data_IF_968645848350
#
_entry.id   IF_968645848350
#
_cell.length_a   1.000
_cell.length_b   1.000
_cell.length_c   1.000
_cell.angle_alpha   90.00
_cell.angle_beta   90.00
_cell.angle_gamma   90.00
#
_symmetry.space_group_name_H-M   'P 1'
#
loop_
_entity.id
_entity.type
_entity.pdbx_description
1 polymer ?
#
# COMPACT_ATOMS: atom_id res chain seq x y z
N UNK A 1 14.29 -12.43 5.38
CA UNK A 1 13.36 -11.19 5.50
C UNK A 1 12.52 -11.21 4.21
N UNK A 2 11.69 -10.26 4.02
CA UNK A 2 10.33 -10.06 3.02
C UNK A 2 11.17 -9.00 2.51
N UNK A 3 11.62 -9.10 0.76
CA UNK A 3 12.42 -8.16 0.44
C UNK A 3 11.09 -7.23 -0.35
N UNK A 4 9.88 -8.09 -0.97
CA UNK A 4 8.62 -6.81 -1.34
C UNK A 4 7.87 -7.89 -1.24
N UNK A 5 6.29 -6.94 -1.46
CA UNK A 5 4.80 -7.51 -1.51
C UNK A 5 4.03 -7.42 -2.49
N UNK A 6 3.44 -7.64 -3.58
CA UNK A 6 2.80 -6.85 -4.45
C UNK A 6 1.09 -7.02 -3.83
N UNK A 7 0.57 -5.96 -4.32
CA UNK A 7 -0.86 -5.70 -3.84
C UNK A 7 -1.52 -5.76 -5.48
N UNK A 8 -2.48 -6.67 -5.64
CA UNK A 8 -3.13 -6.78 -6.70
C UNK A 8 -4.62 -5.17 -6.63
N UNK A 9 -4.90 -4.45 -7.66
CA UNK A 9 -5.92 -3.63 -7.82
C UNK A 9 -6.88 -3.76 -9.09
N UNK A 10 -7.70 -3.49 -9.00
CA UNK A 10 -8.47 -3.74 -10.27
C UNK A 10 -8.50 -1.89 -11.03
N UNK A 11 -8.26 -1.22 -9.73
CA UNK A 11 -7.69 0.31 -10.55
C UNK A 11 -6.58 1.14 -9.87
N UNK A 12 -5.68 0.90 -10.74
CA UNK A 12 -4.57 1.26 -9.81
C UNK A 12 -4.26 2.88 -9.57
N UNK A 13 -5.02 3.80 -10.41
CA UNK A 13 -5.45 5.10 -10.00
C UNK A 13 -6.00 4.98 -8.76
N UNK A 14 -6.81 4.72 -8.75
CA UNK A 14 -7.53 4.45 -6.87
C UNK A 14 -7.03 3.99 -5.82
N UNK A 15 -6.25 3.02 -6.38
CA UNK A 15 -5.39 2.34 -5.26
C UNK A 15 -4.40 3.26 -4.52
N UNK A 16 -3.89 3.93 -5.60
CA UNK A 16 -3.04 4.44 -5.51
C UNK A 16 -3.39 5.73 -4.58
N UNK A 17 -4.70 6.76 -5.04
CA UNK A 17 -5.41 7.50 -3.89
C UNK A 17 -5.02 6.88 -2.48
N UNK A 18 -5.65 5.42 -2.25
CA UNK A 18 -5.66 4.98 -1.22
C UNK A 18 -4.41 5.13 -0.46
N UNK A 19 -3.23 4.36 -0.76
CA UNK A 19 -2.12 4.28 -0.57
C UNK A 19 -1.08 5.50 0.09
N UNK A 20 -1.29 6.41 -1.02
CA UNK A 20 -0.38 7.78 -0.92
C UNK A 20 -1.37 8.02 0.84
N UNK A 21 -2.06 7.73 0.74
CA UNK A 21 -2.85 8.55 2.05
C UNK A 21 -2.44 7.67 3.35
N UNK A 22 -2.99 6.23 2.75
CA UNK A 22 -3.09 5.51 4.72
C UNK A 22 -1.48 4.83 4.78
N UNK A 23 -0.61 4.70 3.83
CA UNK A 23 0.91 4.81 3.67
C UNK A 23 1.56 6.02 4.12
N UNK A 24 1.87 7.13 3.76
CA UNK A 24 1.86 8.31 4.27
C UNK A 24 1.67 8.54 5.45
N UNK A 25 0.73 8.22 5.99
CA UNK A 25 0.09 8.56 7.89
C UNK A 25 1.43 7.79 8.39
N UNK A 26 2.42 6.69 8.09
CA UNK A 26 3.20 5.93 9.11
C UNK A 26 4.16 6.04 8.16
N UNK A 27 5.00 7.36 7.69
CA UNK A 27 5.61 7.60 7.12
C UNK A 27 6.24 6.64 5.59
N UNK A 28 5.57 6.20 5.22
CA UNK A 28 5.86 5.65 3.88
C UNK A 28 5.46 6.76 2.57
N UNK A 29 6.06 6.26 1.28
CA UNK A 29 6.03 7.18 0.29
C UNK A 29 6.27 6.72 -0.96
N UNK A 30 5.59 6.94 -2.15
CA UNK A 30 5.54 6.69 -3.28
C UNK A 30 6.98 6.64 -3.79
N UNK A 31 8.01 5.95 -4.27
CA UNK A 31 9.25 5.95 -4.64
C UNK A 31 9.30 5.15 -6.29
N UNK A 32 8.42 5.31 -6.48
CA UNK A 32 8.29 4.92 -8.35
C UNK A 32 7.14 4.75 -8.97
N UNK A 33 6.55 5.09 -9.79
CA UNK A 33 5.60 5.35 -10.42
C UNK A 33 5.82 4.60 -12.37
N UNK A 34 5.24 3.52 -12.13
CA UNK A 34 5.30 3.19 -13.52
C UNK A 34 3.82 3.03 -14.07
N UNK A 35 2.92 3.81 -13.51
CA UNK A 35 1.61 3.47 -14.01
C UNK A 35 1.33 2.34 -13.77
N UNK A 36 1.87 1.46 -13.67
CA UNK A 36 1.81 -0.34 -13.67
C UNK A 36 2.79 -0.91 -13.60
N UNK A 37 3.82 -1.50 -12.39
CA UNK A 37 3.59 -1.21 -11.03
C UNK A 37 3.73 0.13 -10.22
N UNK A 38 3.25 0.47 -9.77
CA UNK A 38 3.15 1.90 -8.22
C UNK A 38 4.07 1.05 -7.31
N UNK A 39 5.38 1.65 -7.00
CA UNK A 39 6.05 1.30 -5.65
C UNK A 39 5.67 2.18 -4.43
N UNK A 40 6.31 1.86 -3.47
CA UNK A 40 5.76 2.37 -1.68
C UNK A 40 7.47 1.73 -1.33
N UNK A 41 8.22 2.89 -0.48
CA UNK A 41 8.62 2.48 0.82
C UNK A 41 9.23 3.87 1.87
N UNK A 42 9.62 2.95 2.57
CA UNK A 42 10.04 4.20 4.06
C UNK A 42 10.88 4.98 3.56
N UNK A 43 11.64 5.00 2.43
CA UNK A 43 12.94 6.04 1.78
C UNK A 43 12.82 6.66 0.21
N UNK A 44 13.15 7.47 -0.06
CA UNK A 44 13.17 7.93 -1.49
C UNK A 44 13.80 7.02 -2.47
N UNK A 45 14.52 6.25 -2.00
CA UNK A 45 15.47 5.28 -2.91
C UNK A 45 15.08 3.60 -3.03
N UNK A 46 13.80 3.81 -2.26
CA UNK A 46 13.39 2.46 -2.86
C UNK A 46 14.20 1.11 -1.32
N UNK A 47 14.96 1.19 -0.81
CA UNK A 47 15.59 0.76 0.04
C UNK A 47 14.52 -0.35 1.31
N UNK A 48 15.55 -0.87 1.03
CA UNK A 48 14.45 -2.20 2.33
C UNK A 48 13.12 -2.95 1.56
N UNK A 49 11.95 -3.47 2.56
CA UNK A 49 11.20 -3.94 2.14
C UNK A 49 9.87 -2.42 1.35
N UNK A 50 9.37 -3.15 0.67
CA UNK A 50 8.67 -2.46 -0.87
C UNK A 50 7.70 -2.99 -0.88
N UNK A 51 6.73 -1.97 -1.23
CA UNK A 51 5.01 -2.89 -1.54
C UNK A 51 4.40 -1.92 -2.81
N UNK A 52 4.03 -3.14 -3.57
CA UNK A 52 3.90 -2.88 -5.10
C UNK A 52 2.67 -3.24 -5.49
N UNK A 53 1.82 -1.84 -6.03
CA UNK A 53 0.13 -2.02 -6.12
C UNK A 53 0.62 -1.79 -7.69
N UNK A 54 -0.41 -3.83 -8.73
CA UNK A 54 0.05 -3.77 -9.58
C UNK A 54 -1.54 -4.62 -10.06
N UNK A 55 -1.42 -4.69 -11.76
CA UNK A 55 -2.72 -5.65 -12.19
C UNK A 55 -1.69 -7.22 -11.75
N UNK A 56 -3.13 -7.70 -11.59
CA UNK A 56 -2.39 -9.26 -11.44
C UNK A 56 -1.51 -9.91 -12.51
N UNK A 57 -0.75 -10.69 -11.79
CA UNK A 57 0.47 -10.87 -12.86
C UNK A 57 -0.55 -12.13 -13.87
N UNK A 58 -1.70 -13.02 -13.15
CA UNK A 58 -2.31 -14.01 -13.98
C UNK A 58 -3.26 -13.23 -15.03
N UNK A 59 -3.40 -11.62 -15.22
CA UNK A 59 -4.34 -10.76 -15.99
C UNK A 59 -5.56 -11.21 -15.87
N UNK A 60 -5.83 -11.49 -14.47
CA UNK A 60 -7.50 -11.91 -13.97
C UNK A 60 -7.73 -10.54 -13.25
N UNK A 61 -9.18 -10.61 -13.18
CA UNK A 61 -9.40 -9.40 -12.08
C UNK A 61 -9.14 -9.57 -10.75
N UNK A 62 -8.34 -8.45 -10.07
CA UNK A 62 -7.56 -8.60 -9.03
C UNK A 62 -9.22 -8.99 -7.78
N UNK A 63 -8.94 -10.27 -6.73
CA UNK A 63 -9.80 -9.90 -5.48
C UNK A 63 -9.28 -10.22 -4.25
N UNK A 64 -9.81 -9.47 -3.24
CA UNK A 64 -9.20 -10.06 -1.88
C UNK A 64 -8.91 -11.38 -1.69
N UNK A 65 -7.82 -12.00 -0.99
CA UNK A 65 -7.64 -12.97 -0.54
C UNK A 65 -8.41 -13.43 0.87
N UNK A 66 -8.99 -14.43 1.49
CA UNK A 66 -9.31 -14.51 2.66
C UNK A 66 -8.27 -14.76 3.52
N UNK A 67 -6.96 -15.37 3.40
CA UNK A 67 -6.18 -15.67 4.00
C UNK A 67 -5.02 -15.08 4.36
N UNK A 68 -5.49 -13.76 3.94
CA UNK A 68 -4.13 -12.92 3.95
C UNK A 68 -4.43 -11.46 4.48
N UNK A 69 -3.49 -11.04 5.63
CA UNK A 69 -3.82 -9.92 6.51
C UNK A 69 -1.92 -9.12 6.42
N UNK A 70 -2.07 -7.86 5.98
CA UNK A 70 -0.24 -7.34 5.84
C UNK A 70 -0.59 -6.64 6.98
N UNK A 71 0.35 -6.38 8.03
CA UNK A 71 0.34 -5.45 9.13
C UNK A 71 1.48 -4.68 8.74
N UNK A 72 1.69 -3.50 9.52
CA UNK A 72 2.27 -2.22 9.47
C UNK A 72 3.19 -1.89 10.45
N UNK A 73 4.33 -2.03 10.56
CA UNK A 73 4.92 -1.61 11.93
C UNK A 73 4.43 0.13 11.97
N UNK A 74 3.64 0.74 13.31
CA UNK A 74 3.76 1.93 13.10
C UNK A 74 4.71 2.64 14.64
N UNK A 75 5.45 4.01 14.65
CA UNK A 75 6.10 4.17 15.52
C UNK A 75 5.12 4.58 16.75
N UNK A 76 4.18 5.06 16.55
CA UNK A 76 3.21 5.80 18.20
C UNK A 76 2.23 5.18 17.91
N UNK A 77 1.13 5.26 18.95
CA UNK A 77 -0.16 5.17 18.80
C UNK A 77 -0.66 6.39 17.94
N UNK A 78 -0.49 7.32 17.63
CA UNK A 78 -0.98 8.11 17.25
C UNK A 78 -0.67 8.21 15.50
N UNK A 79 0.03 7.34 15.13
CA UNK A 79 0.26 7.10 13.92
C UNK A 79 -0.78 5.90 13.48
N UNK A 80 -1.17 5.04 14.53
CA UNK A 80 -1.74 4.19 14.57
C UNK A 80 -3.48 4.70 14.04
N UNK A 81 -3.79 5.41 14.86
CA UNK A 81 -4.68 6.29 14.86
C UNK A 81 -5.19 7.21 13.35
N UNK A 82 -4.11 7.45 12.92
CA UNK A 82 -4.00 8.68 11.22
C UNK A 82 -4.32 7.53 10.35
N UNK A 83 -3.32 6.07 10.49
CA UNK A 83 -3.46 5.02 9.28
C UNK A 83 -4.99 4.51 9.08
N UNK A 84 -5.92 4.43 10.29
CA UNK A 84 -6.88 4.67 10.58
C UNK A 84 -7.76 5.38 9.55
N UNK A 85 -7.91 6.45 10.20
CA UNK A 85 -8.41 7.61 9.76
C UNK A 85 -8.28 7.39 8.27
N UNK A 86 -7.27 7.83 7.45
CA UNK A 86 -6.68 8.09 6.61
C UNK A 86 -7.44 7.15 6.05
N UNK A 87 -7.42 5.49 6.12
CA UNK A 87 -7.92 4.21 5.25
C UNK A 87 -9.40 4.46 5.11
N UNK A 88 -9.90 4.93 6.71
CA UNK A 88 -11.56 5.53 6.31
C UNK A 88 -12.18 6.44 5.49
N UNK A 89 -11.17 7.49 5.52
CA UNK A 89 -11.38 8.75 4.59
C UNK A 89 -11.38 8.44 3.15
N UNK A 90 -10.30 7.48 2.41
CA UNK A 90 -10.05 7.24 2.01
C UNK A 90 -10.95 5.82 0.82
N UNK A 91 -11.73 5.51 1.25
CA UNK A 91 -12.68 4.21 0.82
C UNK A 91 -12.25 3.62 1.84
N UNK A 92 -11.50 2.69 2.90
CA UNK A 92 -11.03 1.34 3.43
C UNK A 92 -12.68 1.08 4.33
N UNK A 93 -12.71 -0.02 4.72
CA UNK A 93 -13.69 -0.40 5.17
C UNK A 93 -13.40 -1.35 6.66
N UNK A 94 -14.02 -1.12 7.67
CA UNK A 94 -13.63 -1.30 8.97
C UNK A 94 -13.87 -2.64 9.15
#
# INVERSE_FOLDING_TARGET
>A
MIGYITIGAVDIERAEIFYDSVLGAIGWQQFADYGDPVGYAQNETGEGQTIWICKPFDGETARAGNGIMVGFDAETRDQVHRFHDAAMKAGGRD
#
